data_IF_685919597501
#
_entry.id   IF_685919597501
#
_cell.length_a   1.000
_cell.length_b   1.000
_cell.length_c   1.000
_cell.angle_alpha   90.00
_cell.angle_beta   90.00
_cell.angle_gamma   90.00
#
_symmetry.space_group_name_H-M   'P 1'
#
loop_
_entity.id
_entity.type
_entity.pdbx_description
1 polymer ?
#
# COMPACT_ATOMS: atom_id res chain seq x y z
N UNK A 1 5.63 18.24 -16.76
CA UNK A 1 5.03 17.69 -16.33
C UNK A 1 3.66 18.94 -15.59
N UNK A 2 2.57 19.88 -15.96
CA UNK A 2 1.87 20.65 -15.75
C UNK A 2 1.50 20.22 -13.85
N UNK A 3 1.43 21.26 -13.14
CA UNK A 3 0.96 21.32 -11.72
C UNK A 3 -0.48 20.52 -11.98
N UNK A 4 -0.79 19.27 -11.01
CA UNK A 4 -1.45 18.85 -10.56
C UNK A 4 -2.81 19.85 -10.10
N UNK A 5 -4.14 19.98 -10.66
CA UNK A 5 -4.56 20.88 -9.92
C UNK A 5 -5.45 19.73 -8.73
N UNK A 6 -6.03 20.53 -7.41
CA UNK A 6 -6.43 19.97 -6.20
C UNK A 6 -7.93 18.96 -6.93
N UNK A 7 -8.43 19.18 -7.30
CA UNK A 7 -9.58 18.50 -7.91
C UNK A 7 -8.92 17.36 -9.12
N UNK A 8 -8.07 17.24 -9.93
CA UNK A 8 -7.03 16.27 -10.21
C UNK A 8 -7.05 14.92 -9.47
N UNK A 9 -6.22 16.05 -8.36
CA UNK A 9 -5.76 15.22 -7.05
C UNK A 9 -6.42 14.37 -6.38
N UNK A 10 -7.86 14.84 -6.15
CA UNK A 10 -8.60 14.37 -5.20
C UNK A 10 -9.36 13.04 -6.34
N UNK A 11 -9.47 13.26 -7.82
CA UNK A 11 -10.24 12.36 -8.81
C UNK A 11 -8.98 11.33 -8.95
N UNK A 12 -7.46 11.35 -8.89
CA UNK A 12 -6.88 10.54 -9.12
C UNK A 12 -6.56 9.95 -7.96
N UNK A 13 -7.05 10.20 -6.69
CA UNK A 13 -6.83 9.63 -5.45
C UNK A 13 -8.21 8.53 -5.21
N UNK A 14 -8.86 8.97 -5.95
CA UNK A 14 -9.62 7.71 -6.12
C UNK A 14 -9.87 6.57 -7.01
N UNK A 15 -8.93 6.80 -7.63
CA UNK A 15 -8.90 6.13 -8.68
C UNK A 15 -7.79 4.57 -8.11
N UNK A 16 -6.87 5.55 -7.74
CA UNK A 16 -5.71 4.87 -6.65
C UNK A 16 -6.33 3.87 -5.57
N UNK A 17 -6.96 4.58 -4.67
CA UNK A 17 -7.70 3.72 -3.81
C UNK A 17 -8.69 2.57 -4.27
N UNK A 18 -9.26 2.72 -5.64
CA UNK A 18 -10.28 1.50 -6.17
C UNK A 18 -9.09 0.68 -6.81
N UNK A 19 -8.24 0.98 -7.25
CA UNK A 19 -6.86 0.11 -7.43
C UNK A 19 -6.46 -0.80 -6.59
N UNK A 20 -6.16 -0.70 -5.19
CA UNK A 20 -5.18 -1.05 -4.65
C UNK A 20 -6.74 -1.33 -3.68
N UNK A 21 -7.77 -1.46 -3.54
CA UNK A 21 -8.62 -2.07 -2.70
C UNK A 21 -9.10 -3.22 -3.26
N UNK A 22 -8.69 -3.26 -5.02
CA UNK A 22 -8.63 -5.03 -5.61
C UNK A 22 -7.93 -5.59 -5.41
N UNK A 23 -6.42 -5.17 -4.42
CA UNK A 23 -5.54 -5.89 -4.70
C UNK A 23 -5.32 -7.23 -3.26
N UNK A 24 -6.69 -7.06 -2.57
CA UNK A 24 -6.61 -7.60 -1.22
C UNK A 24 -7.55 -9.18 -2.52
N UNK A 25 -7.90 -8.99 -2.60
CA UNK A 25 -8.95 -9.85 -3.33
C UNK A 25 -8.47 -10.91 -4.46
N UNK A 26 -7.60 -9.72 -5.34
CA UNK A 26 -6.99 -10.12 -6.40
C UNK A 26 -5.09 -10.92 -6.01
N UNK A 27 -4.46 -10.52 -4.96
CA UNK A 27 -3.61 -11.32 -4.19
C UNK A 27 -4.13 -12.39 -3.97
N UNK A 28 -4.98 -12.85 -3.50
CA UNK A 28 -5.76 -14.01 -2.84
C UNK A 28 -5.58 -15.23 -3.56
N UNK A 29 -5.76 -14.76 -4.89
CA UNK A 29 -5.71 -15.75 -6.41
C UNK A 29 -4.59 -16.27 -6.65
N UNK A 30 -3.51 -15.51 -6.60
CA UNK A 30 -2.09 -15.65 -7.12
C UNK A 30 -0.98 -16.54 -5.37
N UNK A 31 -1.55 -16.43 -4.78
CA UNK A 31 -1.52 -16.82 -3.36
C UNK A 31 -1.73 -18.21 -2.93
N UNK A 32 -2.61 -18.43 -3.80
CA UNK A 32 -3.25 -20.32 -3.93
C UNK A 32 -1.42 -20.76 -4.49
N UNK A 33 -1.23 -20.38 -5.35
CA UNK A 33 0.51 -20.80 -6.29
C UNK A 33 1.21 -20.30 -6.17
N UNK A 34 1.76 -18.78 -5.67
CA UNK A 34 2.73 -18.16 -4.91
C UNK A 34 2.79 -18.14 -3.64
N UNK A 35 4.07 -18.81 -2.96
CA UNK A 35 4.32 -17.92 -1.72
C UNK A 35 4.28 -16.61 -1.43
N UNK A 36 3.75 -15.94 -0.18
CA UNK A 36 3.23 -14.34 -0.20
C UNK A 36 4.77 -14.10 -0.56
N UNK A 37 5.88 -13.86 0.38
CA UNK A 37 7.36 -13.67 0.15
C UNK A 37 7.80 -13.82 -1.84
N UNK A 38 7.33 -14.87 -2.57
CA UNK A 38 7.56 -14.82 -4.16
C UNK A 38 6.77 -14.20 -4.37
N UNK A 39 5.52 -13.81 -4.60
CA UNK A 39 4.45 -13.20 -5.03
C UNK A 39 4.93 -11.66 -5.09
N UNK A 40 5.53 -11.05 -3.58
CA UNK A 40 5.87 -9.73 -3.83
C UNK A 40 7.03 -9.63 -4.09
N UNK A 41 8.50 -10.77 -4.41
CA UNK A 41 9.70 -10.51 -4.98
C UNK A 41 9.52 -10.37 -6.16
N UNK A 42 8.67 -11.02 -7.05
CA UNK A 42 8.48 -11.07 -8.39
C UNK A 42 7.56 -9.89 -9.03
N UNK A 43 6.45 -9.69 -8.22
CA UNK A 43 5.74 -7.95 -8.70
C UNK A 43 6.78 -7.01 -8.02
N UNK A 44 7.56 -6.57 -7.00
CA UNK A 44 8.57 -5.77 -6.95
C UNK A 44 9.54 -5.76 -7.87
N UNK A 45 10.13 -6.80 -7.90
CA UNK A 45 11.15 -6.97 -9.25
C UNK A 45 10.39 -6.39 -10.78
N UNK A 46 9.10 -7.08 -11.32
CA UNK A 46 8.91 -6.47 -12.18
C UNK A 46 8.61 -4.41 -12.06
N UNK A 47 7.83 -4.15 -10.61
CA UNK A 47 7.93 -2.86 -10.98
C UNK A 47 9.39 -2.11 -10.92
N UNK A 48 9.80 -2.34 -10.11
CA UNK A 48 11.67 -1.72 -9.81
C UNK A 48 12.03 -1.65 -11.44
N UNK A 49 11.80 -2.74 -11.73
CA UNK A 49 12.58 -2.78 -13.92
C UNK A 49 11.63 -1.90 -14.51
N UNK A 50 10.47 -2.27 -14.30
CA UNK A 50 9.59 -1.44 -15.65
C UNK A 50 9.74 0.43 -14.59
N UNK A 51 9.95 0.91 -13.60
CA UNK A 51 9.81 1.92 -12.91
C UNK A 51 11.61 2.82 -13.49
N UNK A 52 12.36 1.83 -13.22
CA UNK A 52 13.40 2.40 -13.98
C UNK A 52 13.60 2.75 -15.14
N UNK A 53 13.56 1.71 -16.10
CA UNK A 53 12.95 1.92 -17.63
C UNK A 53 12.03 2.93 -17.93
N UNK A 54 10.73 3.61 -17.17
CA UNK A 54 9.80 4.48 -17.52
C UNK A 54 10.60 6.07 -16.74
N UNK A 55 11.60 6.00 -15.70
CA UNK A 55 12.03 7.03 -15.71
C UNK A 55 13.20 7.22 -15.95
N UNK A 56 13.93 6.17 -17.10
CA UNK A 56 14.88 6.68 -17.59
C UNK A 56 14.54 7.49 -18.88
N UNK A 57 13.18 6.95 -19.41
CA UNK A 57 12.49 7.60 -20.70
C UNK A 57 12.26 8.63 -21.16
N UNK A 58 11.56 9.22 -19.06
CA UNK A 58 10.86 10.46 -19.42
C UNK A 58 12.25 11.50 -18.97
N UNK A 59 13.17 11.31 -18.67
CA UNK A 59 14.74 12.21 -18.64
C UNK A 59 15.28 11.82 -18.06
N UNK A 60 16.39 11.21 -18.14
CA UNK A 60 17.43 10.62 -16.66
C UNK A 60 18.57 11.25 -16.46
N UNK A 61 18.21 12.45 -16.22
CA UNK A 61 19.03 13.71 -15.79
C UNK A 61 18.34 13.69 -14.21
N UNK A 62 17.56 13.36 -13.78
CA UNK A 62 17.11 13.34 -12.53
C UNK A 62 17.93 12.53 -12.06
N UNK A 63 18.66 11.40 -12.82
CA UNK A 63 19.52 10.31 -12.19
C UNK A 63 21.49 10.94 -12.48
N UNK A 64 21.84 11.46 -12.88
CA UNK A 64 23.07 11.77 -13.23
C UNK A 64 24.03 12.20 -11.82
N UNK A 65 23.24 12.43 -10.16
CA UNK A 65 23.91 12.76 -9.29
C UNK A 65 23.02 12.42 -8.15
N UNK A 66 23.02 11.04 -7.80
CA UNK A 66 22.27 10.40 -6.96
C UNK A 66 23.66 10.56 -5.95
N UNK A 67 23.49 11.45 -5.17
CA UNK A 67 24.47 11.65 -3.96
C UNK A 67 24.08 10.66 -2.44
N UNK A 68 24.72 10.30 -1.96
CA UNK A 68 24.51 9.40 -0.59
C UNK A 68 23.87 9.77 0.48
N UNK A 69 22.92 10.85 0.05
CA UNK A 69 22.03 11.62 0.89
C UNK A 69 20.57 11.08 -0.08
N UNK A 70 20.61 11.23 -1.22
CA UNK A 70 19.59 10.39 -1.95
C UNK A 70 18.93 8.74 -1.95
N UNK A 71 20.35 8.38 -1.89
CA UNK A 71 20.74 6.44 -1.36
C UNK A 71 19.89 6.67 0.10
N UNK A 72 20.15 7.30 0.60
CA UNK A 72 19.52 7.28 2.11
C UNK A 72 18.12 7.30 1.81
N UNK A 73 17.79 8.69 1.37
CA UNK A 73 16.23 8.55 1.54
C UNK A 73 15.32 7.48 1.02
N UNK A 74 16.24 6.90 -0.76
CA UNK A 74 15.33 5.49 -1.04
C UNK A 74 15.52 4.56 -0.40
N UNK A 75 16.80 3.90 0.46
CA UNK A 75 16.89 3.29 1.59
C UNK A 75 15.56 3.33 2.50
N UNK A 76 15.64 4.46 2.83
CA UNK A 76 14.32 4.47 4.26
C UNK A 76 12.92 3.79 3.77
N UNK A 77 12.81 5.19 1.94
CA UNK A 77 11.54 4.62 1.63
C UNK A 77 11.45 3.15 1.36
N UNK A 78 12.47 2.54 0.61
CA UNK A 78 12.07 1.11 0.21
C UNK A 78 12.24 0.01 1.56
N UNK A 79 12.74 0.58 2.84
CA UNK A 79 12.61 -0.18 3.74
C UNK A 79 11.19 0.00 4.71
N UNK A 80 10.47 1.00 4.74
CA UNK A 80 9.36 1.52 4.96
C UNK A 80 8.13 1.37 4.32
N UNK A 81 7.97 1.22 3.03
CA UNK A 81 6.94 1.37 1.99
C UNK A 81 7.01 -0.08 1.20
N UNK A 82 7.91 -0.37 0.98
CA UNK A 82 8.35 -1.55 0.01
C UNK A 82 8.56 -2.83 0.44
N UNK A 83 9.51 -2.68 1.49
CA UNK A 83 9.71 -3.80 2.27
C UNK A 83 8.71 -3.85 3.53
N UNK A 84 8.37 -2.81 4.52
CA UNK A 84 8.18 -2.80 5.69
C UNK A 84 6.39 -3.24 5.36
N UNK A 85 5.90 -2.25 4.36
CA UNK A 85 4.48 -2.18 4.25
C UNK A 85 4.23 -3.29 2.89
N UNK A 86 4.39 -3.03 2.13
CA UNK A 86 4.23 -4.09 0.94
C UNK A 86 4.24 -5.60 1.97
N UNK A 87 5.61 -5.46 1.73
CA UNK A 87 6.25 -7.45 1.99
C UNK A 87 4.83 -8.16 3.12
N UNK A 88 5.00 -6.85 4.12
CA UNK A 88 4.07 -7.20 5.66
C UNK A 88 2.45 -7.64 4.93
N UNK A 89 2.15 -6.55 4.21
CA UNK A 89 0.99 -6.75 3.55
C UNK A 89 0.60 -8.05 3.25
N UNK A 90 1.55 -8.52 2.58
CA UNK A 90 0.87 -10.15 1.09
C UNK A 90 0.81 -10.83 2.42
N UNK A 91 2.60 -10.84 3.45
CA UNK A 91 2.63 -11.89 4.47
C UNK A 91 1.04 -12.02 5.11
N UNK A 92 0.75 -11.14 5.81
CA UNK A 92 -0.51 -10.54 7.00
C UNK A 92 -1.91 -11.35 5.84
N UNK A 93 -2.48 -11.17 4.69
CA UNK A 93 -2.86 -11.71 3.49
C UNK A 93 -3.13 -13.15 3.29
N UNK A 94 -1.63 -13.87 4.10
CA UNK A 94 -1.87 -15.18 4.06
C UNK A 94 -2.07 -15.68 5.15
N UNK A 95 -2.09 -14.95 6.39
CA UNK A 95 -2.56 -15.56 7.71
C UNK A 95 -3.40 -14.86 8.22
N UNK A 96 -4.29 -14.19 7.46
CA UNK A 96 -5.63 -13.40 8.30
C UNK A 96 -6.63 -13.01 6.65
N UNK A 97 -7.91 -13.06 7.22
CA UNK A 97 -8.94 -13.09 6.17
C UNK A 97 -8.49 -11.48 5.51
N UNK A 98 -9.03 -11.63 4.30
CA UNK A 98 -9.20 -10.06 3.50
C UNK A 98 -9.69 -9.39 4.25
N UNK A 99 -10.62 -9.44 5.10
CA UNK A 99 -12.01 -9.19 5.91
C UNK A 99 -10.87 -8.13 6.93
N UNK A 100 -10.49 -9.07 7.75
CA UNK A 100 -9.50 -8.43 8.67
C UNK A 100 -8.72 -7.15 8.56
N UNK A 101 -7.61 -8.05 7.38
CA UNK A 101 -6.86 -7.17 6.90
C UNK A 101 -7.48 -5.92 6.50
N UNK A 102 -8.07 -5.70 5.79
CA UNK A 102 -9.22 -4.54 5.52
C UNK A 102 -9.54 -3.62 7.11
N UNK A 103 -9.94 -4.27 7.77
CA UNK A 103 -10.34 -3.52 9.44
C UNK A 103 -9.08 -3.35 9.67
N UNK A 104 -8.31 -3.46 9.47
CA UNK A 104 -6.78 -3.15 10.37
C UNK A 104 -6.20 -1.73 9.04
N UNK A 105 -6.18 -2.04 7.94
CA UNK A 105 -6.04 -1.08 7.44
C UNK A 105 -6.58 0.12 7.35
N UNK A 106 -7.97 0.33 8.02
CA UNK A 106 -8.71 1.61 7.70
C UNK A 106 -8.26 2.65 9.24
N UNK A 107 -7.31 1.63 10.18
CA UNK A 107 -6.34 2.32 11.07
C UNK A 107 -5.29 3.28 10.06
N UNK A 108 -5.24 3.11 8.66
CA UNK A 108 -3.98 3.86 7.95
C UNK A 108 -4.11 5.49 8.22
N UNK A 109 -5.19 6.20 7.71
CA UNK A 109 -5.95 7.87 8.03
C UNK A 109 -5.09 7.90 9.25
N UNK A 110 -5.79 7.18 10.39
CA UNK A 110 -5.52 7.96 12.03
C UNK A 110 -3.66 8.00 11.97
N UNK A 111 -3.32 6.24 12.03
CA UNK A 111 -1.73 6.45 11.27
C UNK A 111 -0.81 7.52 10.64
N UNK A 112 -1.01 7.80 9.78
CA UNK A 112 -0.40 8.96 8.40
C UNK A 112 -1.01 10.74 9.17
N UNK A 113 -2.03 10.35 10.19
CA UNK A 113 -2.27 12.02 10.31
C UNK A 113 -1.74 12.04 11.75
N UNK A 114 -1.48 10.98 12.52
CA UNK A 114 -0.92 11.25 13.73
C UNK A 114 1.10 11.29 13.43
N UNK A 115 1.18 10.60 12.41
CA UNK A 115 2.79 10.74 12.14
C UNK A 115 2.97 12.14 11.63
N UNK A 116 1.78 12.27 10.72
CA UNK A 116 2.01 14.10 9.50
C UNK A 116 2.16 14.96 11.06
N UNK A 117 0.99 14.80 11.51
CA UNK A 117 1.55 16.05 13.20
C UNK A 117 2.08 16.07 13.53
N UNK A 118 3.13 14.97 13.64
CA UNK A 118 4.31 14.75 14.78
C UNK A 118 5.86 15.14 13.99
N UNK A 119 5.46 15.06 13.00
CA UNK A 119 7.03 15.29 11.83
C UNK A 119 6.89 16.01 10.76
N UNK A 120 5.93 16.55 10.59
CA UNK A 120 5.37 17.69 9.50
C UNK A 120 5.05 18.80 10.00
N UNK A 121 4.53 18.89 11.27
CA UNK A 121 3.87 20.00 12.06
C UNK A 121 2.45 20.09 11.12
N UNK A 122 1.51 19.06 10.53
CA UNK A 122 0.29 19.46 9.78
C UNK A 122 -0.53 19.75 11.08
N UNK A 123 -1.02 20.56 10.84
CA UNK A 123 -2.26 21.18 11.64
C UNK A 123 -3.72 21.12 11.40
N UNK A 124 -4.08 19.61 11.71
CA UNK A 124 -5.74 19.26 10.95
C UNK A 124 -6.67 20.09 11.90
N UNK A 125 -7.86 20.86 11.19
CA UNK A 125 -9.36 21.51 11.94
C UNK A 125 -9.75 20.25 12.65
N UNK A 126 -10.62 20.37 13.79
CA UNK A 126 -11.53 20.00 14.55
C UNK A 126 -12.59 19.06 13.92
N UNK A 127 -12.86 19.44 12.48
CA UNK A 127 -13.78 18.88 11.50
C UNK A 127 -12.75 18.02 10.66
N UNK A 128 -11.72 17.82 10.65
CA UNK A 128 -10.64 17.00 9.82
C UNK A 128 -10.46 16.04 10.57
N UNK A 129 -10.13 15.94 11.82
CA UNK A 129 -10.17 15.02 12.80
C UNK A 129 -11.64 14.09 13.19
N UNK A 130 -12.63 14.76 13.01
CA UNK A 130 -13.59 14.29 13.25
C UNK A 130 -14.20 13.27 11.86
N UNK A 131 -13.66 13.73 10.64
CA UNK A 131 -13.62 13.32 9.21
C UNK A 131 -12.86 11.88 9.56
N UNK A 132 -11.63 12.02 10.38
CA UNK A 132 -10.27 10.74 10.29
C UNK A 132 -11.25 9.87 11.23
N UNK A 133 -11.88 10.32 12.29
CA UNK A 133 -12.40 9.51 13.13
C UNK A 133 -13.53 8.56 12.48
N UNK A 134 -15.07 9.54 12.01
CA UNK A 134 -15.79 9.17 11.69
C UNK A 134 -15.44 8.38 10.40
N UNK A 135 -14.54 8.26 9.85
CA UNK A 135 -13.90 7.42 8.75
C UNK A 135 -13.80 6.36 8.93
N UNK A 136 -12.60 6.43 9.64
CA UNK A 136 -12.30 4.59 10.35
C UNK A 136 -13.23 3.89 11.77
N UNK A 137 -14.25 4.84 12.04
CA UNK A 137 -15.25 4.27 12.57
C UNK A 137 -16.41 3.36 11.46
N UNK A 138 -16.84 4.07 10.69
CA UNK A 138 -17.49 3.61 9.50
C UNK A 138 -17.01 2.31 9.18
N UNK A 139 -15.33 2.19 8.35
CA UNK A 139 -14.46 1.07 8.52
C UNK A 139 -14.88 -0.05 9.13
N UNK A 140 -14.54 0.20 10.58
CA UNK A 140 -15.13 -0.68 11.82
C UNK A 140 -16.19 -0.96 11.30
N UNK A 141 -17.31 -0.68 11.20
CA UNK A 141 -18.58 -1.37 11.62
C UNK A 141 -19.09 -2.19 10.24
N UNK A 142 -18.62 -2.01 8.94
CA UNK A 142 -18.76 -2.52 7.78
C UNK A 142 -18.07 -4.07 8.41
N UNK A 143 -16.85 -3.90 8.52
CA UNK A 143 -15.82 -5.26 8.35
C UNK A 143 -16.15 -5.87 9.73
N UNK A 144 -16.65 -5.37 10.72
CA UNK A 144 -16.98 -6.38 11.85
C UNK A 144 -18.39 -6.76 11.64
N UNK A 145 -19.22 -6.29 10.91
CA UNK A 145 -20.18 -6.45 10.54
C UNK A 145 -21.34 -6.11 11.41
N UNK A 146 -21.50 -4.75 12.28
CA UNK A 146 -21.71 -4.19 13.51
C UNK A 146 -21.38 -5.01 14.51
N UNK A 147 -20.87 -6.00 14.67
CA UNK A 147 -20.27 -6.43 16.06
C UNK A 147 -19.40 -6.55 16.76
N UNK A 148 -18.91 -4.84 17.00
CA UNK A 148 -17.97 -4.58 17.30
C UNK A 148 -17.69 -5.18 18.45
N UNK A 149 -18.86 -5.59 19.86
CA UNK A 149 -18.35 -6.11 20.87
C UNK A 149 -17.93 -8.00 20.27
N UNK A 150 -18.15 -8.11 19.37
CA UNK A 150 -16.76 -9.50 18.62
C UNK A 150 -15.81 -9.25 18.60
N UNK A 151 -15.40 -8.22 19.07
CA UNK A 151 -13.69 -8.22 18.68
C UNK A 151 -13.38 -8.33 20.32
N UNK A 152 -12.49 -9.98 20.05
CA UNK A 152 -11.86 -10.21 21.12
C UNK A 152 -10.50 -10.40 21.11
N UNK A 153 -9.68 -9.62 22.05
CA UNK A 153 -8.03 -9.32 22.14
C UNK A 153 -7.72 -10.81 22.05
N UNK A 154 -8.45 -12.46 22.14
CA UNK A 154 -8.16 -13.34 22.29
C UNK A 154 -7.81 -14.01 20.55
N UNK A 155 -8.86 -13.36 20.06
CA UNK A 155 -8.89 -13.91 18.25
C UNK A 155 -7.86 -12.88 17.44
N UNK A 156 -6.95 -12.23 17.65
CA UNK A 156 -5.80 -11.78 17.04
C UNK A 156 -4.94 -12.53 16.58
N UNK A 157 -4.63 -12.73 15.41
CA UNK A 157 -3.69 -13.60 14.85
C UNK A 157 -2.50 -12.88 14.23
N UNK A 158 -1.41 -13.68 14.26
CA UNK A 158 0.04 -13.32 13.61
C UNK A 158 -0.26 -12.59 12.14
N UNK A 159 -1.12 -12.40 11.61
CA UNK A 159 -1.45 -11.34 10.55
C UNK A 159 -1.64 -9.97 10.74
N UNK A 160 -2.36 -9.62 11.99
CA UNK A 160 -2.99 -8.82 12.45
C UNK A 160 -1.98 -7.66 13.44
N UNK A 161 -0.86 -8.07 13.95
CA UNK A 161 0.59 -8.06 14.28
C UNK A 161 1.67 -7.13 12.76
N UNK A 162 1.16 -8.29 11.87
CA UNK A 162 2.14 -8.08 10.47
C UNK A 162 1.22 -6.50 9.60
N UNK A 163 -0.35 -6.52 10.08
CA UNK A 163 -0.90 -5.30 9.09
C UNK A 163 -0.25 -4.27 9.76
N UNK A 164 -0.39 -4.30 11.49
CA UNK A 164 -0.33 -3.21 12.18
C UNK A 164 1.71 -2.39 11.72
N UNK A 165 2.35 -3.55 11.61
CA UNK A 165 3.43 -2.59 11.03
C UNK A 165 3.83 -2.72 9.35
N UNK A 166 2.47 -3.12 8.74
CA UNK A 166 2.54 -2.79 7.59
C UNK A 166 1.98 -1.03 7.49
N UNK A 167 1.20 -0.57 8.43
CA UNK A 167 0.56 0.67 8.39
C UNK A 167 1.62 1.42 9.34
N UNK A 168 2.69 0.78 9.80
CA UNK A 168 3.66 2.00 10.80
C UNK A 168 4.47 2.32 9.52
N UNK A 169 4.99 1.10 8.50
CA UNK A 169 5.42 1.72 7.41
C UNK A 169 4.99 2.02 6.37
N UNK A 170 3.60 2.08 6.15
CA UNK A 170 2.77 3.15 5.33
C UNK A 170 2.62 4.48 5.74
N UNK A 171 2.80 4.72 6.80
CA UNK A 171 2.76 5.63 7.35
C UNK A 171 4.19 6.64 7.55
N UNK A 172 5.16 6.15 7.62
CA UNK A 172 6.64 6.52 7.58
C UNK A 172 6.76 6.91 5.89
N UNK A 173 6.69 6.10 5.08
CA UNK A 173 6.39 6.16 3.56
C UNK A 173 5.98 6.96 2.93
N UNK A 174 4.78 7.73 3.14
CA UNK A 174 3.46 8.50 2.70
C UNK A 174 3.93 9.66 3.54
N UNK A 175 4.59 9.92 5.04
CA UNK A 175 4.95 11.25 5.56
C UNK A 175 6.30 11.65 5.30
N UNK A 176 7.33 10.48 5.33
CA UNK A 176 8.49 10.96 4.93
C UNK A 176 8.59 11.01 3.41
N UNK A 177 7.88 10.55 2.44
CA UNK A 177 7.68 10.87 1.03
C UNK A 177 7.60 12.20 1.02
N UNK A 178 6.31 12.45 1.54
CA UNK A 178 5.64 14.22 1.43
C UNK A 178 7.17 14.70 1.78
N UNK A 179 8.20 15.14 2.43
CA UNK A 179 9.26 16.10 3.23
C UNK A 179 9.99 16.05 1.87
N UNK A 180 10.40 14.93 1.33
CA UNK A 180 11.74 14.57 0.40
C UNK A 180 10.88 14.89 -1.18
N UNK A 181 9.86 14.92 -1.14
CA UNK A 181 9.13 15.46 -2.40
C UNK A 181 9.04 16.73 -2.87
N UNK A 182 9.93 17.63 -1.38
CA UNK A 182 10.61 19.08 -1.78
C UNK A 182 11.63 19.03 -2.53
N UNK A 183 12.54 17.80 -2.71
CA UNK A 183 13.68 18.03 -3.55
C UNK A 183 13.54 16.95 -4.23
N UNK A 184 12.71 15.93 -4.63
CA UNK A 184 12.72 14.79 -5.43
C UNK A 184 11.46 14.64 -6.34
N UNK A 185 11.75 14.23 -7.44
CA UNK A 185 10.20 14.43 -8.04
C UNK A 185 9.93 12.92 -7.53
N UNK A 186 8.44 13.03 -7.64
CA UNK A 186 7.46 12.02 -7.14
C UNK A 186 7.97 10.51 -7.82
N UNK A 187 8.04 10.49 -9.31
CA UNK A 187 8.82 9.50 -10.22
C UNK A 187 10.15 8.95 -9.37
N UNK A 188 10.93 9.84 -9.35
CA UNK A 188 12.22 9.64 -8.50
C UNK A 188 12.37 9.14 -7.44
N UNK A 189 11.39 9.66 -6.19
CA UNK A 189 11.40 9.01 -4.96
C UNK A 189 10.65 7.38 -5.15
N UNK A 190 9.42 7.38 -5.92
CA UNK A 190 9.15 5.91 -6.13
C UNK A 190 9.75 5.13 -6.86
N UNK A 191 10.78 5.21 -7.99
CA UNK A 191 11.05 4.23 -8.59
C UNK A 191 12.59 3.94 -7.80
N UNK A 192 13.20 5.06 -6.95
CA UNK A 192 14.22 4.95 -5.87
C UNK A 192 13.74 3.75 -4.86
N UNK A 193 12.94 4.31 -4.09
CA UNK A 193 12.06 3.26 -2.63
C UNK A 193 11.56 1.62 -3.41
N UNK A 194 11.35 1.95 -4.83
CA UNK A 194 10.99 0.31 -4.95
C UNK A 194 12.20 -0.65 -5.56
N UNK A 195 13.06 0.30 -5.80
CA UNK A 195 14.42 -0.30 -6.28
C UNK A 195 14.93 -1.42 -4.84
N UNK A 196 15.62 0.11 -3.80
CA UNK A 196 15.74 -0.24 -3.11
C UNK A 196 14.95 -1.44 -1.68
N UNK A 197 13.66 -1.46 -1.99
CA UNK A 197 12.52 -2.17 -1.06
C UNK A 197 12.89 -3.89 -1.53
N UNK A 198 13.08 -3.46 -3.12
CA UNK A 198 12.83 -4.88 -3.93
C UNK A 198 14.17 -5.62 -3.21
N UNK A 199 15.39 -5.00 -3.35
CA UNK A 199 16.79 -5.29 -3.09
C UNK A 199 16.80 -5.81 -1.82
N UNK A 200 15.68 -5.32 -0.83
CA UNK A 200 15.65 -6.25 0.87
C UNK A 200 14.41 -7.05 0.74
N UNK A 201 13.56 -7.02 -0.10
CA UNK A 201 12.48 -8.19 -0.51
C UNK A 201 13.16 -9.57 -1.17
N UNK A 202 14.24 -9.02 -1.80
CA UNK A 202 14.91 -10.46 -2.70
C UNK A 202 15.77 -11.21 -1.55
N UNK A 203 16.53 -11.30 -0.25
CA UNK A 203 16.96 -12.11 0.20
C UNK A 203 16.19 -12.11 0.87
N UNK A 204 15.03 -12.03 1.81
CA UNK A 204 14.11 -11.95 2.35
C UNK A 204 13.33 -13.41 1.80
N UNK A 205 13.21 -13.16 0.71
CA UNK A 205 12.33 -13.97 -0.57
C UNK A 205 13.01 -15.70 -0.21
N UNK A 206 14.44 -15.41 -0.50
CA UNK A 206 15.53 -16.66 -1.02
C UNK A 206 15.39 -17.17 1.00
N UNK A 207 15.49 -16.15 1.33
CA UNK A 207 16.04 -17.01 2.61
C UNK A 207 14.48 -17.16 3.39
N UNK A 208 13.39 -17.17 3.10
CA UNK A 208 11.84 -17.70 3.78
C UNK A 208 11.50 -19.05 2.47
N UNK A 209 12.15 -18.99 1.49
CA UNK A 209 11.87 -20.38 0.29
C UNK A 209 11.85 -21.62 0.78
N UNK A 210 12.67 -21.97 2.26
CA UNK A 210 12.40 -23.43 2.17
C UNK A 210 11.27 -23.45 2.92
N UNK A 211 10.83 -22.44 4.06
CA UNK A 211 9.43 -22.69 4.48
C UNK A 211 7.98 -22.47 4.18
N UNK A 212 8.58 -22.45 3.03
CA UNK A 212 6.83 -22.35 2.07
C UNK A 212 6.94 -23.24 0.96
N UNK A 213 5.97 -23.55 0.13
CA UNK A 213 5.00 -24.55 -0.71
C UNK A 213 6.44 -23.83 -1.92
N UNK A 214 6.96 -24.79 -2.82
CA UNK A 214 7.64 -23.82 -4.25
C UNK A 214 6.32 -23.22 -4.99
N UNK A 215 7.22 -22.04 -5.35
CA UNK A 215 6.10 -21.83 -6.43
C UNK A 215 5.43 -22.21 -7.56
N UNK A 216 4.15 -22.56 -7.84
CA UNK A 216 3.87 -23.42 -9.03
C UNK A 216 3.68 -22.01 -10.07
N UNK A 217 5.02 -22.12 -11.07
CA UNK A 217 5.62 -20.91 -12.24
C UNK A 217 4.15 -21.01 -13.54
N UNK A 218 4.21 -22.15 -13.33
CA UNK A 218 2.84 -22.83 -14.79
C UNK A 218 1.60 -22.02 -14.70
N UNK A 219 1.09 -21.40 -13.00
CA UNK A 219 -0.17 -20.25 -12.84
C UNK A 219 -0.22 -19.57 -13.65
N UNK A 220 -1.17 -19.48 -14.79
CA UNK A 220 -1.26 -17.85 -15.41
C UNK A 220 -2.00 -16.56 -14.55
N UNK A 221 -2.85 -17.04 -13.71
CA UNK A 221 -3.36 -16.33 -12.39
C UNK A 221 -2.75 -15.76 -12.18
N UNK A 222 -1.59 -16.60 -11.47
CA UNK A 222 -0.50 -15.94 -10.12
C UNK A 222 0.09 -14.69 -11.00
N UNK A 223 0.49 -14.95 -12.53
CA UNK A 223 1.43 -14.30 -12.89
C UNK A 223 0.56 -13.24 -13.74
N UNK A 224 -0.89 -13.04 -13.83
CA UNK A 224 -1.61 -11.79 -14.24
C UNK A 224 -2.27 -11.04 -13.39
N UNK A 225 -1.71 -11.42 -11.84
CA UNK A 225 -2.15 -10.66 -10.85
C UNK A 225 -0.19 -9.88 -10.77
N UNK A 226 0.24 -10.35 -11.01
CA UNK A 226 2.08 -10.15 -10.63
C UNK A 226 2.39 -8.57 -11.65
N UNK A 227 1.69 -9.22 -12.83
CA UNK A 227 1.81 -8.31 -13.92
C UNK A 227 0.79 -6.98 -13.75
N UNK A 228 -0.35 -7.12 -12.80
CA UNK A 228 -1.45 -6.39 -12.80
C UNK A 228 -0.91 -5.28 -11.64
N UNK A 229 -0.35 -6.11 -10.38
CA UNK A 229 0.25 -5.22 -9.30
C UNK A 229 1.33 -4.57 -9.42
N UNK A 230 2.08 -5.39 -10.15
CA UNK A 230 3.50 -4.82 -10.22
C UNK A 230 3.24 -3.72 -11.45
N UNK A 231 2.74 -3.19 -12.46
CA UNK A 231 2.98 -2.42 -13.46
C UNK A 231 1.89 -1.10 -13.06
N UNK A 232 0.71 -1.82 -13.03
CA UNK A 232 -0.45 -0.75 -12.69
C UNK A 232 -0.07 -0.18 -11.08
N UNK A 233 0.39 -1.14 -10.28
CA UNK A 233 0.80 -0.44 -8.85
C UNK A 233 1.59 0.09 -8.35
N UNK A 234 2.74 -0.05 -9.45
CA UNK A 234 3.78 1.20 -9.71
C UNK A 234 3.58 2.62 -10.27
N UNK A 235 2.72 2.35 -10.63
CA UNK A 235 2.41 3.57 -11.58
C UNK A 235 1.32 4.43 -10.47
N UNK A 236 0.77 3.74 -10.08
CA UNK A 236 -0.51 4.51 -8.72
C UNK A 236 0.16 4.96 -7.35
N UNK A 237 1.82 4.31 -7.03
CA UNK A 237 2.56 4.78 -6.38
C UNK A 237 2.74 6.30 -6.62
N UNK A 238 3.15 6.37 -8.01
CA UNK A 238 3.66 7.74 -8.44
C UNK A 238 2.80 8.34 -8.14
N UNK A 239 1.26 8.10 -8.37
CA UNK A 239 0.07 9.43 -8.44
C UNK A 239 -0.12 9.45 -7.03
N UNK A 240 0.17 8.39 -6.29
CA UNK A 240 -0.20 8.81 -4.64
C UNK A 240 0.78 9.83 -4.39
N UNK A 241 2.14 9.68 -4.81
CA UNK A 241 3.40 10.55 -4.05
C UNK A 241 2.51 12.36 -4.51
N UNK A 242 2.19 11.99 -6.20
CA UNK A 242 2.13 13.31 -6.79
C UNK A 242 0.27 14.11 -5.85
N UNK A 243 -0.18 13.12 -5.55
CA UNK A 243 -1.59 13.39 -4.61
C UNK A 243 -0.87 14.22 -3.68
N UNK A 244 -0.57 13.42 -2.86
CA UNK A 244 0.17 13.70 -1.58
C UNK A 244 1.06 14.93 -1.53
N UNK A 245 1.78 15.31 -2.73
CA UNK A 245 2.49 16.84 -2.56
C UNK A 245 1.42 17.54 -2.76
N UNK A 246 0.54 17.65 -3.81
CA UNK A 246 -0.52 18.50 -3.82
C UNK A 246 -1.72 18.77 -2.55
N UNK A 247 -2.15 17.50 -1.94
CA UNK A 247 -3.36 17.55 -0.98
C UNK A 247 -2.65 17.38 0.56
N UNK A 248 -1.83 17.04 0.56
CA UNK A 248 -1.26 16.52 1.41
C UNK A 248 -1.39 14.93 2.41
N UNK A 249 -0.32 14.68 3.49
CA UNK A 249 -0.52 13.32 3.39
C UNK A 249 -1.57 12.45 4.36
N UNK A 250 -2.05 13.61 5.19
CA UNK A 250 -3.68 13.17 5.98
C UNK A 250 -4.87 13.19 5.31
N UNK A 251 -5.20 13.85 4.51
CA UNK A 251 -6.26 14.46 3.65
C UNK A 251 -6.50 13.19 2.66
N UNK A 252 -4.87 12.87 2.19
CA UNK A 252 -5.00 11.79 0.93
C UNK A 252 -5.03 10.32 2.15
N UNK A 253 -4.44 10.27 2.89
CA UNK A 253 -4.69 8.62 3.59
C UNK A 253 -6.41 8.91 4.08
N UNK A 254 -7.39 9.65 4.23
CA UNK A 254 -8.78 9.28 4.24
C UNK A 254 -9.65 8.75 3.18
N UNK A 255 -8.57 8.86 2.15
CA UNK A 255 -9.55 8.28 0.43
C UNK A 255 -9.36 6.64 0.92
N UNK A 256 -8.24 6.18 1.44
CA UNK A 256 -7.85 4.72 1.73
C UNK A 256 -9.37 3.77 2.58
N UNK A 257 -10.17 4.51 3.27
CA UNK A 257 -10.94 4.35 3.69
C UNK A 257 -12.16 3.67 2.54
N UNK A 258 -12.35 4.16 0.95
CA UNK A 258 -12.47 3.45 -0.19
C UNK A 258 -12.07 2.22 -0.79
N UNK A 259 -11.11 2.16 0.07
CA UNK A 259 -10.73 0.57 -0.29
C UNK A 259 -11.44 -0.55 0.03
N UNK A 260 -12.06 -0.49 1.51
CA UNK A 260 -12.86 -1.37 1.93
C UNK A 260 -13.73 -1.95 0.81
N UNK A 261 -14.65 -1.11 0.61
CA UNK A 261 -15.82 -0.85 -0.23
C UNK A 261 -15.72 -1.17 -1.53
N UNK A 262 -14.64 -1.51 -1.99
CA UNK A 262 -13.95 -2.10 -3.36
C UNK A 262 -13.75 -3.12 -3.26
N UNK A 263 -12.59 -3.52 -2.15
CA UNK A 263 -12.41 -5.14 -1.63
C UNK A 263 -13.24 -6.03 -1.81
N UNK A 264 -14.56 -5.49 -0.66
CA UNK A 264 -15.46 -6.20 -0.73
C UNK A 264 -16.45 -6.67 -1.44
N UNK A 265 -16.25 -5.54 -2.48
CA UNK A 265 -17.31 -5.82 -3.98
C UNK A 265 -16.72 -6.92 -4.73
N UNK A 266 -15.37 -6.67 -5.04
CA UNK A 266 -14.61 -7.60 -5.87
C UNK A 266 -13.99 -8.86 -5.28
N UNK A 267 -14.42 -8.98 -3.69
CA UNK A 267 -14.28 -10.10 -2.71
C UNK A 267 -15.77 -11.46 -3.12
N UNK A 268 -17.22 -10.59 -3.12
CA UNK A 268 -17.97 -11.64 -3.54
C UNK A 268 -17.74 -11.62 -4.75
N UNK A 269 -17.20 -10.80 -5.95
CA UNK A 269 -17.54 -11.15 -6.96
C UNK A 269 -16.23 -11.92 -7.66
N UNK A 270 -15.23 -12.39 -7.77
CA UNK A 270 -14.26 -13.17 -7.55
C UNK A 270 -13.89 -14.66 -7.28
N UNK A 271 -14.16 -13.96 -5.51
CA UNK A 271 -13.87 -14.88 -4.83
C UNK A 271 -14.94 -15.79 -3.87
N UNK A 272 -16.43 -15.45 -4.39
CA UNK A 272 -17.67 -15.85 -4.12
C UNK A 272 -18.14 -16.06 -2.70
N UNK A 273 -16.99 -14.84 -1.64
CA UNK A 273 -17.36 -14.67 -0.44
C UNK A 273 -18.50 -14.19 -0.20
N UNK A 274 -19.17 -14.26 1.09
CA UNK A 274 -20.92 -14.13 1.41
C UNK A 274 -20.65 -12.37 1.48
N UNK A 275 -21.50 -11.76 1.16
CA UNK A 275 -21.83 -10.11 2.00
C UNK A 275 -22.76 -10.14 2.56
N UNK A 276 -22.76 -10.11 3.82
CA UNK A 276 -23.21 -9.45 5.13
C UNK A 276 -23.98 -8.06 4.87
N UNK A 277 -24.98 -7.86 5.12
CA UNK A 277 -25.92 -7.14 5.40
C UNK A 277 -25.24 -5.54 5.99
N UNK A 278 -24.52 -5.70 6.90
CA UNK A 278 -23.38 -4.84 7.15
C UNK A 278 -22.48 -4.26 6.45
N UNK A 279 -22.14 -4.97 4.78
CA UNK A 279 -21.39 -4.74 4.26
C UNK A 279 -21.74 -3.88 2.87
N UNK A 280 -23.21 -3.45 3.23
CA UNK A 280 -23.72 -2.95 2.05
C UNK A 280 -23.89 -1.44 2.70
#
# INVERSE_FOLDING_TARGET
>A
MPALSQTRAYLALLVIVALWGSYPATAKLALRDFSPFFLTAARCTLASGFLVVLLLRTGGAAVRAVEARTLRIFLVLGLAGIWGSTQFTYVALHYTTAGNAVILQAAAPVGVALMARAYLGERLSRAQWLGVGVSAFGVLLVVTSGRLAALRLEELRAGDFLTLAALGGWSVYTVYGKRVLGELSPALATTGAYVTGTLLILPTALLTAPFYPAPRLASPVAWAVVFYQGLLGAVAHIWWYRAVQVVGPSRSAVFMNFQPIVGIALAAALLAEPIGAWQL
#
